data_IF_826624066218
#
_entry.id   IF_826624066218
#
_cell.length_a   1.000
_cell.length_b   1.000
_cell.length_c   1.000
_cell.angle_alpha   90.00
_cell.angle_beta   90.00
_cell.angle_gamma   90.00
#
_symmetry.space_group_name_H-M   'P 1'
#
loop_
_entity.id
_entity.type
_entity.pdbx_description
1 polymer ?
#
# COMPACT_ATOMS: atom_id res chain seq x y z
N UNK A 1 3.96 23.03 -47.51
CA UNK A 1 4.87 21.91 -46.96
C UNK A 1 5.34 22.42 -45.64
N UNK A 2 4.35 22.30 -44.21
CA UNK A 2 4.82 22.59 -43.25
C UNK A 2 3.47 21.89 -42.31
N UNK A 3 2.67 21.48 -42.79
CA UNK A 3 1.84 20.99 -41.12
C UNK A 3 2.43 19.42 -40.93
N UNK A 4 3.18 18.74 -41.72
CA UNK A 4 3.66 17.77 -40.42
C UNK A 4 4.78 17.87 -39.41
N UNK A 5 5.39 19.00 -39.64
CA UNK A 5 6.18 19.33 -38.81
C UNK A 5 5.70 20.26 -37.38
N UNK A 6 4.95 20.90 -37.80
CA UNK A 6 3.70 21.30 -36.66
C UNK A 6 2.81 20.55 -35.86
N UNK A 7 2.53 19.17 -36.75
CA UNK A 7 1.23 18.28 -36.53
C UNK A 7 2.60 17.50 -35.23
N UNK A 8 4.19 16.89 -35.62
CA UNK A 8 5.00 16.80 -34.77
C UNK A 8 5.17 17.11 -33.66
N UNK A 9 5.34 18.45 -33.23
CA UNK A 9 5.62 19.28 -32.51
C UNK A 9 4.70 19.40 -31.85
N UNK A 10 3.24 19.49 -31.86
CA UNK A 10 2.12 19.54 -31.08
C UNK A 10 2.16 17.58 -30.35
N UNK A 11 2.25 16.88 -30.81
CA UNK A 11 1.77 16.09 -30.11
C UNK A 11 3.09 15.44 -29.08
N UNK A 12 4.29 16.13 -29.67
CA UNK A 12 5.44 16.39 -28.39
C UNK A 12 4.95 17.24 -27.30
N UNK A 13 4.28 18.71 -27.52
CA UNK A 13 4.12 19.17 -26.50
C UNK A 13 2.88 19.05 -25.82
N UNK A 14 1.84 17.58 -26.38
CA UNK A 14 0.72 17.01 -25.64
C UNK A 14 0.67 16.24 -24.77
N UNK A 15 1.78 15.51 -24.90
CA UNK A 15 3.06 14.07 -24.54
C UNK A 15 3.56 14.93 -22.85
N UNK A 16 4.27 15.94 -23.42
CA UNK A 16 5.23 16.91 -22.28
C UNK A 16 3.89 16.90 -20.96
N UNK A 17 2.95 17.72 -21.50
CA UNK A 17 2.11 18.28 -20.85
C UNK A 17 1.61 17.08 -20.10
N UNK A 18 1.01 16.12 -21.35
CA UNK A 18 0.47 14.98 -20.01
C UNK A 18 1.22 14.44 -19.10
N UNK A 19 2.77 14.66 -19.05
CA UNK A 19 4.22 13.76 -18.41
C UNK A 19 3.93 14.90 -17.34
N UNK A 20 3.93 16.11 -17.21
CA UNK A 20 3.83 16.90 -16.19
C UNK A 20 2.49 17.12 -15.70
N UNK A 21 1.47 17.02 -16.30
CA UNK A 21 0.37 16.87 -15.28
C UNK A 21 0.00 15.29 -14.26
N UNK A 22 0.97 14.47 -14.79
CA UNK A 22 0.74 12.78 -14.12
C UNK A 22 1.51 13.11 -13.00
N UNK A 23 3.01 13.87 -13.09
CA UNK A 23 4.04 14.30 -12.15
C UNK A 23 3.36 15.08 -11.44
N UNK A 24 2.60 15.91 -11.54
CA UNK A 24 2.26 17.26 -10.82
C UNK A 24 0.84 16.12 -9.75
N UNK A 25 -0.20 15.23 -10.26
CA UNK A 25 -0.73 14.77 -9.23
C UNK A 25 -0.17 14.02 -8.49
N UNK A 26 1.29 13.29 -8.73
CA UNK A 26 2.09 12.37 -8.56
C UNK A 26 2.70 12.98 -7.00
N UNK A 27 3.08 14.21 -7.35
CA UNK A 27 3.87 15.22 -5.82
C UNK A 27 2.46 16.07 -4.75
N UNK A 28 1.28 16.43 -5.65
CA UNK A 28 0.12 16.11 -4.76
C UNK A 28 0.09 14.91 -3.94
N UNK A 29 -0.23 13.47 -4.37
CA UNK A 29 -0.81 12.48 -3.30
C UNK A 29 0.26 12.08 -2.63
N UNK A 30 1.91 12.20 -2.85
CA UNK A 30 2.84 12.39 -1.96
C UNK A 30 2.93 13.08 -0.80
N UNK A 31 2.67 14.50 -1.11
CA UNK A 31 2.77 15.77 0.06
C UNK A 31 1.17 15.48 0.59
N UNK A 32 0.19 15.33 0.10
CA UNK A 32 -0.83 15.42 1.41
C UNK A 32 -1.23 14.41 2.59
N UNK A 33 -0.02 13.26 2.48
CA UNK A 33 -0.37 12.04 3.30
C UNK A 33 1.11 12.15 3.61
N UNK A 34 1.99 13.21 4.09
CA UNK A 34 2.93 12.73 4.14
C UNK A 34 3.63 12.98 6.04
N UNK A 35 3.57 11.41 6.34
CA UNK A 35 3.99 11.48 7.70
C UNK A 35 5.27 12.03 7.64
N UNK A 36 5.55 12.26 8.93
CA UNK A 36 7.22 12.27 9.27
C UNK A 36 7.74 11.65 10.21
N UNK A 37 9.13 11.16 9.13
CA UNK A 37 10.00 10.13 9.36
C UNK A 37 10.28 9.81 10.19
N UNK A 38 10.98 10.54 11.05
CA UNK A 38 11.46 10.92 12.80
C UNK A 38 10.37 10.28 13.60
N UNK A 39 9.20 10.59 13.60
CA UNK A 39 8.28 10.59 14.59
C UNK A 39 8.12 9.07 14.65
N UNK A 40 9.02 8.11 13.63
CA UNK A 40 9.46 6.27 13.96
C UNK A 40 10.41 6.09 13.76
N UNK A 41 10.22 4.74 14.71
CA UNK A 41 11.97 4.29 14.95
C UNK A 41 11.75 2.81 14.59
N UNK A 42 12.52 2.20 13.90
CA UNK A 42 12.81 1.03 12.75
C UNK A 42 13.07 -0.24 14.08
N UNK A 43 12.35 -0.81 14.25
CA UNK A 43 12.42 -2.17 15.28
C UNK A 43 13.28 -3.13 14.95
N UNK A 44 14.09 -3.95 15.67
CA UNK A 44 15.45 -5.34 15.81
C UNK A 44 14.33 -6.49 14.93
N UNK A 45 12.68 -6.38 14.60
CA UNK A 45 12.34 -7.26 14.20
C UNK A 45 12.36 -7.42 12.37
N UNK A 46 13.06 -8.82 12.59
CA UNK A 46 13.21 -9.64 11.21
C UNK A 46 12.38 -8.89 9.57
N UNK A 47 12.46 -7.99 8.30
CA UNK A 47 12.18 -7.70 7.39
C UNK A 47 11.30 -9.00 7.09
N UNK A 48 9.72 -8.69 7.04
CA UNK A 48 9.02 -9.44 6.15
C UNK A 48 8.53 -9.12 4.60
N UNK A 49 8.48 -10.60 4.03
CA UNK A 49 7.84 -10.50 2.33
C UNK A 49 6.60 -10.25 2.30
N UNK A 50 6.19 -9.00 1.75
CA UNK A 50 4.47 -8.66 1.48
C UNK A 50 4.15 -9.68 -0.01
N UNK A 51 4.20 -10.69 0.12
CA UNK A 51 4.34 -11.49 -1.01
C UNK A 51 4.59 -11.68 -2.38
N UNK A 52 5.48 -10.58 -2.50
CA UNK A 52 6.56 -10.59 -3.74
C UNK A 52 7.74 -9.70 -2.84
N UNK A 53 8.91 -9.39 -4.50
CA UNK A 53 10.50 -9.19 -4.05
C UNK A 53 10.39 -7.74 -3.01
N UNK A 54 9.55 -7.05 -2.27
CA UNK A 54 9.57 -5.84 -1.35
C UNK A 54 9.68 -6.14 -0.15
N UNK A 55 10.49 -5.58 0.59
CA UNK A 55 10.74 -5.61 2.23
C UNK A 55 10.04 -4.99 2.82
N UNK A 56 9.10 -5.66 3.86
CA UNK A 56 8.31 -4.77 4.42
C UNK A 56 9.07 -4.47 5.83
N UNK A 57 9.07 -3.62 6.72
CA UNK A 57 10.07 -3.42 8.11
C UNK A 57 9.25 -3.34 9.10
N UNK A 58 9.38 -3.58 10.42
CA UNK A 58 8.20 -3.24 11.43
C UNK A 58 8.94 -1.81 12.19
N UNK A 59 8.21 -0.96 12.27
CA UNK A 59 7.88 0.69 13.13
C UNK A 59 7.39 0.45 13.95
N UNK A 60 7.63 1.56 15.17
CA UNK A 60 6.81 1.63 16.34
C UNK A 60 7.16 3.47 16.51
N UNK A 61 5.65 3.86 17.25
CA UNK A 61 6.25 5.52 17.76
C UNK A 61 7.18 5.91 18.64
N UNK A 62 8.09 7.35 18.24
CA UNK A 62 8.86 7.40 19.23
C UNK A 62 8.20 7.78 20.21
N UNK A 63 6.90 8.81 20.49
CA UNK A 63 6.02 8.72 21.57
C UNK A 63 4.93 7.40 22.31
N UNK A 64 4.85 6.68 21.26
CA UNK A 64 4.38 5.35 22.13
C UNK A 64 4.33 3.88 21.06
N UNK A 65 5.43 2.93 22.02
CA UNK A 65 5.94 2.29 21.70
C UNK A 65 4.79 0.68 21.08
N UNK A 66 3.91 1.34 21.91
CA UNK A 66 2.55 0.42 21.42
C UNK A 66 1.61 0.28 20.31
N UNK A 67 2.10 1.89 19.28
CA UNK A 67 1.78 1.95 18.16
C UNK A 67 2.40 1.28 16.87
N UNK A 68 2.32 0.11 16.59
CA UNK A 68 3.04 -0.39 15.23
C UNK A 68 2.65 0.00 14.24
N UNK A 69 3.91 -0.62 13.04
CA UNK A 69 3.68 0.26 11.64
C UNK A 69 4.36 -0.51 10.90
N UNK A 70 3.95 -0.90 9.36
CA UNK A 70 4.52 -1.57 8.35
C UNK A 70 4.67 -0.68 7.83
N UNK A 71 6.55 -0.68 7.54
CA UNK A 71 6.83 0.50 5.98
C UNK A 71 7.03 -0.48 5.07
N UNK A 72 6.99 -0.63 4.21
CA UNK A 72 6.95 -1.30 3.05
C UNK A 72 8.13 -0.32 1.63
N UNK A 73 8.98 -0.28 1.41
CA UNK A 73 9.57 0.43 0.07
C UNK A 73 9.35 0.59 -0.92
N UNK A 74 8.51 1.69 -1.61
CA UNK A 74 8.52 2.34 -2.62
C UNK A 74 9.86 2.46 -3.65
N UNK A 75 10.44 1.51 -4.53
CA UNK A 75 10.84 1.39 -5.49
C UNK A 75 10.60 2.77 -6.50
N UNK A 76 11.68 3.25 -7.14
CA UNK A 76 11.21 4.40 -7.68
C UNK A 76 10.56 4.10 -9.36
N UNK A 77 10.58 2.62 -10.02
CA UNK A 77 10.40 2.15 -10.58
C UNK A 77 8.47 1.86 -10.09
N UNK A 78 8.39 1.54 -9.10
CA UNK A 78 6.95 1.29 -8.55
C UNK A 78 6.52 2.41 -7.70
N UNK A 79 6.79 3.90 -8.13
CA UNK A 79 5.64 4.43 -8.09
C UNK A 79 4.29 5.26 -8.69
N UNK A 80 4.81 4.82 -9.84
CA UNK A 80 3.20 4.74 -10.70
C UNK A 80 2.35 3.59 -10.22
N UNK A 81 2.66 2.45 -10.08
CA UNK A 81 1.91 1.48 -9.36
C UNK A 81 1.55 1.85 -8.22
N UNK A 82 1.96 2.50 -7.07
CA UNK A 82 1.61 2.57 -6.00
C UNK A 82 0.64 3.75 -6.12
N UNK A 83 0.52 4.61 -6.83
CA UNK A 83 -0.48 5.75 -6.78
C UNK A 83 -2.03 4.89 -6.52
N UNK A 84 -2.25 4.45 -7.40
CA UNK A 84 -3.65 3.89 -7.58
C UNK A 84 -3.49 2.88 -6.09
N UNK A 85 -2.77 2.22 -5.48
CA UNK A 85 -2.90 1.46 -4.23
C UNK A 85 -3.59 2.85 -3.17
N UNK A 86 -2.24 4.40 -3.07
CA UNK A 86 -2.69 5.23 -2.29
C UNK A 86 -3.62 5.51 -2.43
N UNK A 87 -4.31 5.94 -3.72
CA UNK A 87 -5.72 6.00 -3.65
C UNK A 87 -6.54 5.69 -3.32
N UNK A 88 -6.99 4.39 -3.73
CA UNK A 88 -7.38 3.64 -3.01
C UNK A 88 -7.74 3.47 -1.64
N UNK A 89 -6.48 2.69 -1.16
CA UNK A 89 -6.16 2.83 0.47
C UNK A 89 -6.46 4.18 1.12
N UNK A 90 -6.41 5.00 1.05
CA UNK A 90 -6.64 6.28 1.53
C UNK A 90 -8.70 6.79 1.74
N UNK A 91 -9.33 6.27 0.54
CA UNK A 91 -10.15 5.83 0.44
C UNK A 91 -11.21 5.27 1.65
N UNK A 92 -10.33 3.79 1.59
CA UNK A 92 -11.13 3.24 2.59
C UNK A 92 -10.28 2.72 3.79
N UNK A 93 -9.60 3.44 3.91
CA UNK A 93 -8.81 3.79 5.56
C UNK A 93 -9.09 3.05 6.97
N UNK A 94 -11.19 3.60 7.35
CA UNK A 94 -11.24 3.42 8.46
C UNK A 94 -12.44 2.23 7.94
N UNK A 95 -11.88 1.38 7.25
CA UNK A 95 -12.99 -0.02 6.91
C UNK A 95 -12.05 -1.14 7.48
N UNK A 96 -13.02 -1.84 8.96
CA UNK A 96 -12.57 -2.58 9.47
C UNK A 96 -11.70 -3.87 8.84
N UNK A 97 -12.01 -4.42 7.57
CA UNK A 97 -12.01 -5.41 7.20
C UNK A 97 -10.63 -5.13 5.69
N UNK A 98 -10.05 -3.96 5.55
CA UNK A 98 -9.30 -3.24 4.73
C UNK A 98 -8.09 -3.02 5.46
N UNK A 99 -7.06 -3.05 5.26
CA UNK A 99 -5.54 -2.65 5.80
C UNK A 99 -5.38 -0.86 5.74
N UNK A 100 -5.67 -0.67 7.21
CA UNK A 100 -5.44 0.72 7.77
C UNK A 100 -4.08 1.70 7.19
N UNK A 101 -4.85 2.45 6.38
CA UNK A 101 -3.46 3.31 5.97
C UNK A 101 -3.01 4.28 6.64
N UNK A 102 -2.09 4.33 6.79
CA UNK A 102 -1.62 6.31 7.78
C UNK A 102 -0.97 7.13 6.74
N UNK A 103 -0.13 6.94 5.68
CA UNK A 103 0.11 7.61 4.72
C UNK A 103 1.48 7.02 4.31
N UNK A 104 2.13 8.83 3.59
CA UNK A 104 3.47 7.98 3.02
C UNK A 104 4.54 8.70 3.90
N UNK A 105 6.07 8.28 3.59
CA UNK A 105 6.98 8.62 4.43
C UNK A 105 7.76 8.57 3.84
N UNK A 106 8.90 9.69 3.84
CA UNK A 106 10.63 9.74 3.26
C UNK A 106 11.68 9.92 3.75
N UNK A 107 13.24 9.02 3.58
CA UNK A 107 13.70 9.28 4.39
C UNK A 107 15.02 9.31 3.07
N UNK A 108 15.50 10.99 2.84
CA UNK A 108 15.92 11.27 1.79
C UNK A 108 15.36 10.98 0.64
N UNK A 109 15.82 10.00 -0.21
CA UNK A 109 15.46 10.05 -1.78
C UNK A 109 14.75 8.71 -1.60
N UNK A 110 14.01 7.72 -0.21
CA UNK A 110 13.79 6.25 -0.22
C UNK A 110 12.16 6.84 0.20
N UNK A 111 10.73 6.40 -0.31
CA UNK A 111 9.79 6.48 0.12
C UNK A 111 9.31 5.21 0.14
N UNK A 112 8.03 5.20 1.26
CA UNK A 112 8.32 4.58 2.20
C UNK A 112 5.71 4.69 2.36
N UNK A 113 5.15 3.64 2.40
CA UNK A 113 4.08 3.35 2.48
C UNK A 113 3.40 2.65 3.48
N UNK A 114 3.17 3.54 4.37
CA UNK A 114 2.89 3.10 6.04
C UNK A 114 1.78 2.56 6.31
N UNK A 115 0.89 1.45 6.49
CA UNK A 115 0.35 0.98 6.68
C UNK A 115 0.14 0.14 8.87
N UNK A 116 -0.88 -0.27 8.83
CA UNK A 116 -0.90 -0.56 10.40
C UNK A 116 0.12 -2.02 10.67
N UNK A 117 0.88 -2.67 11.14
CA UNK A 117 1.26 -3.72 11.19
C UNK A 117 0.68 -4.96 11.80
N UNK A 118 0.82 -6.22 10.93
CA UNK A 118 0.03 -7.34 10.90
C UNK A 118 1.07 -7.84 11.61
N UNK A 119 0.77 -8.08 13.30
CA UNK A 119 1.21 -8.79 13.58
C UNK A 119 1.40 -10.68 13.41
N UNK A 120 0.70 -11.13 12.82
CA UNK A 120 0.45 -12.51 12.61
C UNK A 120 1.59 -12.46 11.01
N UNK A 121 1.96 -11.69 10.24
CA UNK A 121 1.71 -11.72 8.67
C UNK A 121 0.71 -11.63 7.45
N UNK A 122 0.76 -12.12 6.83
CA UNK A 122 -0.42 -12.65 5.91
C UNK A 122 -0.54 -14.21 5.92
N UNK A 123 -2.11 -14.01 5.36
CA UNK A 123 -2.48 -15.69 5.60
C UNK A 123 -1.92 -16.70 4.98
N UNK A 124 -0.44 -16.43 3.81
CA UNK A 124 0.01 -17.64 3.44
C UNK A 124 0.84 -17.93 4.48
N UNK A 125 1.16 -16.27 5.03
CA UNK A 125 2.61 -17.36 6.37
C UNK A 125 2.09 -17.40 7.54
N UNK A 126 0.85 -17.26 7.63
CA UNK A 126 0.37 -17.50 9.10
C UNK A 126 -0.10 -19.35 9.12
N UNK A 127 -0.71 -19.32 8.11
CA UNK A 127 -1.05 -20.80 7.32
C UNK A 127 0.31 -21.79 7.14
N UNK A 128 1.51 -21.26 6.88
CA UNK A 128 2.82 -21.69 6.92
C UNK A 128 3.67 -22.60 8.32
N UNK A 129 2.87 -20.99 9.05
CA UNK A 129 3.96 -20.80 10.11
C UNK A 129 3.35 -21.40 11.75
N UNK A 130 2.02 -21.50 11.26
CA UNK A 130 1.07 -21.78 12.10
C UNK A 130 -0.15 -22.57 12.41
N UNK A 131 -0.25 -23.52 11.07
CA UNK A 131 -1.07 -24.50 10.32
C UNK A 131 -2.26 -25.02 11.74
N UNK A 132 -1.26 -25.26 12.92
CA UNK A 132 -1.85 -26.04 13.87
C UNK A 132 -3.01 -24.90 14.88
N UNK A 133 -2.39 -23.75 14.71
CA UNK A 133 -3.32 -22.79 14.94
C UNK A 133 -4.55 -22.33 14.18
N UNK A 134 -4.45 -22.94 12.93
CA UNK A 134 -5.77 -22.06 11.70
C UNK A 134 -6.73 -23.40 12.26
N UNK A 135 -7.65 -23.79 13.19
CA UNK A 135 -8.36 -24.20 13.36
C UNK A 135 -9.80 -23.59 12.84
N UNK A 136 -10.94 -24.69 12.48
CA UNK A 136 -11.90 -24.48 11.82
C UNK A 136 -12.74 -23.22 12.17
N UNK A 137 -12.64 -23.09 13.81
CA UNK A 137 -13.37 -21.21 14.14
C UNK A 137 -12.38 -20.17 13.84
N UNK A 138 -11.39 -20.49 13.33
CA UNK A 138 -10.18 -19.16 12.75
C UNK A 138 -10.47 -19.12 11.48
N UNK A 139 -10.82 -20.49 10.73
CA UNK A 139 -10.58 -20.13 9.36
C UNK A 139 -11.97 -19.69 8.74
N UNK A 140 -13.37 -19.99 9.69
CA UNK A 140 -14.95 -19.17 9.73
C UNK A 140 -14.76 -18.36 9.70
N UNK A 141 -13.99 -17.14 10.45
CA UNK A 141 -14.35 -15.98 11.09
C UNK A 141 -12.95 -15.59 9.81
N UNK A 142 -11.71 -16.54 9.44
CA UNK A 142 -10.67 -15.04 8.13
C UNK A 142 -11.91 -15.06 7.09
N UNK A 143 -12.65 -16.23 6.95
CA UNK A 143 -13.30 -16.53 5.26
C UNK A 143 -14.72 -15.40 5.29
N UNK A 144 -15.05 -14.95 6.63
CA UNK A 144 -16.09 -14.20 6.75
C UNK A 144 -15.60 -12.78 6.92
N UNK A 145 -14.57 -12.60 7.44
CA UNK A 145 -14.17 -11.54 7.18
C UNK A 145 -13.54 -10.85 5.71
N UNK A 146 -12.88 -11.79 5.05
CA UNK A 146 -12.44 -11.51 3.59
C UNK A 146 -14.22 -11.42 2.80
N UNK A 147 -15.18 -11.87 2.88
CA UNK A 147 -16.35 -11.80 2.42
C UNK A 147 -17.16 -10.60 2.46
N UNK A 148 -16.84 -10.02 4.02
CA UNK A 148 -16.93 -8.84 4.38
C UNK A 148 -16.03 -7.34 3.99
N UNK A 149 -15.13 -7.72 3.40
CA UNK A 149 -14.69 -6.60 3.02
C UNK A 149 -14.72 -6.90 1.56
N UNK A 150 -14.48 -8.08 0.82
CA UNK A 150 -14.93 -7.78 -0.68
C UNK A 150 -16.72 -7.59 -1.11
N UNK A 151 -17.31 -7.64 0.06
CA UNK A 151 -18.85 -6.74 -0.31
C UNK A 151 -18.60 -5.20 -0.31
N UNK A 152 -17.82 -5.12 0.30
CA UNK A 152 -17.61 -3.78 0.72
C UNK A 152 -16.75 -2.89 -0.74
N UNK A 153 -16.27 -3.43 -0.58
CA UNK A 153 -15.15 -3.08 -1.98
C UNK A 153 -16.57 -2.86 -3.16
N UNK A 154 -17.01 -4.48 -3.40
CA UNK A 154 -18.29 -4.12 -4.42
C UNK A 154 -19.08 -2.71 -4.39
N UNK A 155 -19.71 -2.65 -2.99
CA UNK A 155 -20.48 -1.20 -2.67
C UNK A 155 -19.91 0.07 -3.78
N UNK A 156 -18.18 -0.20 -2.98
CA UNK A 156 -17.86 1.09 -3.28
C UNK A 156 -17.19 0.89 -5.02
N UNK A 157 -17.72 0.70 -6.00
CA UNK A 157 -17.07 -0.01 -6.84
C UNK A 157 -15.92 -0.05 -7.10
N UNK A 158 -15.34 -1.28 -6.04
CA UNK A 158 -14.00 -1.33 -6.54
C UNK A 158 -13.41 -2.84 -6.86
N UNK A 159 -12.54 -2.75 -7.52
CA UNK A 159 -12.34 -4.46 -8.14
C UNK A 159 -10.96 -4.49 -7.24
N UNK A 160 -10.40 -5.23 -6.32
CA UNK A 160 -9.46 -5.64 -6.07
C UNK A 160 -8.34 -6.26 -6.88
N UNK A 161 -9.06 -7.41 -8.10
CA UNK A 161 -7.97 -8.13 -9.07
C UNK A 161 -7.08 -8.81 -8.89
N UNK A 162 -6.28 -9.21 -6.98
CA UNK A 162 -5.74 -10.19 -7.10
C UNK A 162 -5.91 -10.60 -5.52
N UNK A 163 -6.93 -10.95 -5.25
CA UNK A 163 -7.64 -11.61 -4.05
C UNK A 163 -6.62 -13.15 -3.81
N UNK A 164 -5.52 -13.08 -3.12
CA UNK A 164 -4.65 -14.06 -2.79
C UNK A 164 -4.33 -14.21 -1.29
N UNK A 165 -4.17 -15.18 -1.18
CA UNK A 165 -3.55 -15.49 0.17
C UNK A 165 -2.38 -14.50 1.04
N UNK A 166 -1.79 -13.93 0.13
CA UNK A 166 -0.69 -13.13 0.51
C UNK A 166 -1.05 -12.00 0.55
N UNK A 167 -2.03 -11.57 0.16
CA UNK A 167 -2.97 -10.24 0.22
C UNK A 167 -4.12 -10.18 1.52
N UNK A 168 -4.13 -10.83 1.67
CA UNK A 168 -4.96 -10.87 3.30
C UNK A 168 -4.13 -10.68 4.35
N UNK A 169 -3.92 -9.73 5.20
CA UNK A 169 -3.22 -9.38 6.23
C UNK A 169 -3.98 -9.28 7.62
N UNK A 170 -5.30 -8.97 7.98
CA UNK A 170 -5.87 -9.00 8.86
C UNK A 170 -6.64 -10.31 8.95
N UNK A 171 -5.80 -10.96 10.29
CA UNK A 171 -5.93 -12.64 10.49
C UNK A 171 -6.53 -12.78 11.79
#
# INVERSE_FOLDING_TARGET
MNNDMEEFLDKQMENENNLETYQLKYDEIFQAHQLVFSDYIKTDEEPRRDGTYLKVTKWVNVNNENEEYAFKNISEKDKSGVQNQVTILRELHDWQNIIKFYGLTNDGNKWYLVTEWAEHGNLREFYINRKDLFNLKLKLRVSLDIARGLNFLRTVEILHRDIRAENISKI
#
